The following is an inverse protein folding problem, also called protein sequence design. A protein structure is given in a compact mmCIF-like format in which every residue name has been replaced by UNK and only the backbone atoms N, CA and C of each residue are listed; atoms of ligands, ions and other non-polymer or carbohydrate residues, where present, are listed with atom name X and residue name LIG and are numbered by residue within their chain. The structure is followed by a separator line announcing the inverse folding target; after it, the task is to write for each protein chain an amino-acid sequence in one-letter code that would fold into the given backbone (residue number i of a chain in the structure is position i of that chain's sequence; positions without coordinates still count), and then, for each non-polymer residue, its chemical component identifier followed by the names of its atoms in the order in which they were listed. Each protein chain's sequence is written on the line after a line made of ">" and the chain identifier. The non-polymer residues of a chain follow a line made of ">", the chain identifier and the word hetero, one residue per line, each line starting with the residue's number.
data_IF_956464678221
#
_entry.id   IF_956464678221
#
_cell.length_a   1.000
_cell.length_b   1.000
_cell.length_c   1.000
_cell.angle_alpha   90.00
_cell.angle_beta   90.00
_cell.angle_gamma   90.00
#
_symmetry.space_group_name_H-M   'P 1'
#
loop_
_entity.id
_entity.type
_entity.pdbx_description
1 polymer ?
#
# COMPACT_ATOMS: atom_id res chain seq x y z
N UNK A 1 -37.74 4.52 47.83
CA UNK A 1 -36.54 4.93 47.03
C UNK A 1 -36.36 3.67 46.21
N UNK A 2 -36.75 3.60 44.93
CA UNK A 2 -36.86 2.19 44.22
C UNK A 2 -35.27 2.57 44.08
N UNK A 3 -34.65 1.66 43.74
CA UNK A 3 -33.29 1.16 43.52
C UNK A 3 -33.19 1.19 41.91
N UNK A 4 -32.76 2.66 41.30
CA UNK A 4 -32.27 1.96 39.62
C UNK A 4 -31.23 1.00 39.59
N UNK A 5 -32.15 -0.29 39.32
CA UNK A 5 -31.11 -1.00 38.67
C UNK A 5 -30.29 -0.55 37.52
N UNK A 6 -28.80 -0.26 37.41
CA UNK A 6 -28.22 -0.41 36.59
C UNK A 6 -28.16 -1.20 35.74
N UNK A 7 -28.67 -1.28 34.50
CA UNK A 7 -29.31 -2.13 33.57
C UNK A 7 -27.62 -2.35 33.12
N UNK A 8 -27.19 -3.19 32.88
CA UNK A 8 -26.30 -3.92 32.94
C UNK A 8 -25.80 -4.26 31.48
N UNK A 9 -25.02 -4.02 30.31
CA UNK A 9 -25.36 -4.24 28.57
C UNK A 9 -25.24 -5.96 28.93
N UNK A 10 -26.33 -6.71 28.43
CA UNK A 10 -26.15 -8.03 27.78
C UNK A 10 -25.11 -8.63 27.38
N UNK A 11 -24.65 -9.92 27.65
CA UNK A 11 -23.50 -10.24 26.82
C UNK A 11 -23.37 -10.43 25.26
N UNK A 12 -24.56 -10.79 24.87
CA UNK A 12 -25.29 -10.70 23.27
C UNK A 12 -25.41 -9.49 22.83
N UNK A 13 -25.73 -8.45 23.40
CA UNK A 13 -25.38 -7.28 23.02
C UNK A 13 -24.32 -6.68 22.33
N UNK A 14 -23.39 -6.76 23.50
CA UNK A 14 -21.62 -6.66 23.08
C UNK A 14 -21.53 -6.90 22.03
N UNK A 15 -21.44 -8.52 22.17
CA UNK A 15 -21.15 -9.67 20.88
C UNK A 15 -21.72 -8.79 19.47
N UNK A 16 -22.96 -8.16 19.60
CA UNK A 16 -23.15 -7.53 18.11
C UNK A 16 -22.89 -6.51 17.60
N UNK A 17 -22.38 -5.21 18.88
CA UNK A 17 -22.04 -4.48 19.26
C UNK A 17 -20.64 -4.74 18.53
N UNK A 18 -19.65 -5.72 18.47
CA UNK A 18 -18.42 -5.86 18.31
C UNK A 18 -18.54 -6.57 16.55
N UNK A 19 -19.63 -7.23 16.66
CA UNK A 19 -19.98 -7.80 15.32
C UNK A 19 -20.42 -6.77 14.52
N UNK A 20 -20.65 -5.22 14.59
CA UNK A 20 -20.92 -4.54 13.71
C UNK A 20 -19.73 -3.72 12.96
N UNK A 21 -20.20 -3.38 11.27
CA UNK A 21 -19.40 -3.17 10.60
C UNK A 21 -19.05 -2.36 11.18
N UNK A 22 -19.14 -1.11 11.33
CA UNK A 22 -19.05 0.58 11.60
C UNK A 22 -17.84 0.47 12.73
N UNK A 23 -18.17 -0.36 13.53
CA UNK A 23 -17.38 -0.84 14.98
C UNK A 23 -15.63 -1.54 14.37
N UNK A 24 -16.05 -2.42 13.61
CA UNK A 24 -14.75 -3.09 13.26
C UNK A 24 -14.02 -2.04 11.91
N UNK A 25 -14.16 -1.58 11.48
CA UNK A 25 -13.69 -0.49 10.47
C UNK A 25 -13.28 0.47 11.04
N UNK A 26 -13.71 1.33 12.44
CA UNK A 26 -12.83 2.20 13.57
C UNK A 26 -11.95 1.66 14.31
N UNK A 27 -12.40 0.20 14.57
CA UNK A 27 -10.80 -0.43 15.23
C UNK A 27 -9.58 -0.71 14.27
N UNK A 28 -9.91 -1.18 12.90
CA UNK A 28 -9.09 -1.33 12.18
C UNK A 28 -8.75 -0.27 11.44
N UNK A 29 -8.64 1.07 11.59
CA UNK A 29 -8.82 2.44 11.05
C UNK A 29 -7.35 2.78 12.09
N UNK A 30 -7.86 2.37 13.63
CA UNK A 30 -7.31 2.78 14.89
C UNK A 30 -5.63 2.15 14.74
N UNK A 31 -6.09 0.76 14.25
CA UNK A 31 -4.42 -0.40 14.44
C UNK A 31 -4.18 0.33 13.67
N UNK A 32 -4.56 0.81 12.21
CA UNK A 32 -3.42 0.94 11.04
C UNK A 32 -2.67 2.60 10.98
N UNK A 33 -3.57 3.55 11.65
CA UNK A 33 -3.22 4.83 12.25
C UNK A 33 -1.97 5.01 12.84
N UNK A 34 -2.18 4.00 14.22
CA UNK A 34 -1.41 3.93 15.58
C UNK A 34 -0.22 3.05 15.95
N UNK A 35 -0.60 1.88 14.77
CA UNK A 35 0.45 0.79 14.73
C UNK A 35 0.23 0.01 16.19
N UNK A 36 -0.95 -0.25 16.70
CA UNK A 36 -1.42 -0.28 17.73
C UNK A 36 -1.71 -1.89 17.55
N UNK A 37 -1.83 -2.24 18.42
CA UNK A 37 -2.95 -3.95 18.88
C UNK A 37 -4.25 -3.06 18.66
N UNK A 38 -5.25 -4.56 18.54
CA UNK A 38 -6.76 -4.02 18.10
C UNK A 38 -7.42 -3.79 20.25
N UNK A 39 -6.76 -4.25 20.99
CA UNK A 39 -6.88 -3.83 22.60
C UNK A 39 -6.56 -2.51 22.98
N UNK A 40 -5.44 -1.76 22.61
CA UNK A 40 -5.43 -0.78 22.63
C UNK A 40 -5.91 -0.07 21.59
N UNK A 41 -6.35 -0.11 20.54
CA UNK A 41 -7.23 0.31 19.69
C UNK A 41 -8.80 0.77 19.83
N UNK A 42 -8.91 -0.23 20.96
CA UNK A 42 -10.44 -0.48 21.77
C UNK A 42 -10.66 0.73 22.57
N UNK A 43 -9.44 1.11 23.57
CA UNK A 43 -9.06 2.15 24.37
C UNK A 43 -9.14 3.44 24.03
N UNK A 44 -9.09 3.57 22.42
CA UNK A 44 -8.87 4.96 21.97
C UNK A 44 -10.21 5.90 21.62
N UNK A 45 -10.64 7.30 22.59
CA UNK A 45 -11.62 7.65 22.35
C UNK A 45 -12.30 7.88 21.29
N UNK A 46 -12.06 7.59 19.73
CA UNK A 46 -12.98 7.71 18.76
C UNK A 46 -13.46 6.98 18.18
N UNK A 47 -12.51 5.07 18.72
CA UNK A 47 -13.36 4.09 19.09
C UNK A 47 -14.54 4.19 19.21
N UNK A 48 -14.43 4.47 20.47
CA UNK A 48 -15.48 4.30 21.82
C UNK A 48 -16.68 5.16 21.13
N UNK A 49 -16.27 6.61 20.61
CA UNK A 49 -17.22 7.11 20.15
C UNK A 49 -18.23 6.61 19.28
N UNK A 50 -17.33 5.75 18.04
CA UNK A 50 -18.58 4.69 16.64
C UNK A 50 -19.40 3.87 18.45
N UNK A 51 -18.65 2.89 19.16
CA UNK A 51 -19.15 1.56 19.50
C UNK A 51 -20.51 2.66 20.18
N UNK A 52 -20.37 3.54 21.28
CA UNK A 52 -21.46 4.65 21.91
C UNK A 52 -22.53 4.63 21.04
N UNK A 53 -22.05 5.18 19.48
CA UNK A 53 -23.22 5.48 18.81
C UNK A 53 -23.84 4.38 18.47
N UNK A 54 -23.14 3.58 17.93
CA UNK A 54 -23.92 1.84 17.13
C UNK A 54 -24.61 1.20 18.34
N UNK A 55 -24.17 1.39 19.82
CA UNK A 55 -25.13 1.03 21.31
C UNK A 55 -26.33 2.27 20.99
N UNK A 56 -26.29 3.40 20.94
CA UNK A 56 -27.52 4.07 20.81
C UNK A 56 -28.42 4.02 19.51
N UNK A 57 -28.20 3.86 18.59
CA UNK A 57 -28.56 3.34 17.30
C UNK A 57 -29.32 2.18 17.15
N UNK A 58 -28.81 1.09 17.36
CA UNK A 58 -29.20 -0.65 18.05
C UNK A 58 -29.79 -0.76 19.00
N UNK A 59 -29.87 -0.09 19.95
CA UNK A 59 -29.46 -0.82 21.46
C UNK A 59 -30.21 0.49 22.09
N UNK A 60 -31.34 1.23 22.36
CA UNK A 60 -31.28 2.81 22.46
C UNK A 60 -31.39 2.13 24.19
N UNK A 61 -32.05 1.33 24.45
CA UNK A 61 -32.40 0.75 26.03
C UNK A 61 -31.33 0.70 26.73
N UNK A 62 -30.11 0.91 26.36
CA UNK A 62 -28.76 0.33 27.05
C UNK A 62 -28.15 1.73 26.69
N UNK A 63 -28.30 2.50 25.71
CA UNK A 63 -27.47 3.80 25.59
C UNK A 63 -26.64 4.48 26.63
N UNK A 64 -27.37 5.28 27.76
CA UNK A 64 -26.90 5.24 29.38
C UNK A 64 -26.06 4.28 29.93
N UNK A 65 -26.74 3.01 30.00
CA UNK A 65 -25.41 2.41 30.54
C UNK A 65 -23.67 1.89 29.70
N UNK A 66 -24.06 2.31 28.69
CA UNK A 66 -22.98 1.98 27.23
C UNK A 66 -21.99 3.09 27.56
N UNK A 67 -22.48 4.23 28.16
CA UNK A 67 -21.23 4.99 28.25
C UNK A 67 -20.55 5.17 29.56
N UNK A 68 -20.60 4.58 30.60
CA UNK A 68 -19.73 4.06 31.59
C UNK A 68 -20.09 2.90 31.45
N UNK A 69 -20.13 2.10 30.70
CA UNK A 69 -19.25 0.41 30.27
C UNK A 69 -18.68 0.16 29.81
N UNK A 70 -18.28 0.85 28.60
CA UNK A 70 -17.28 0.90 27.81
C UNK A 70 -15.96 1.12 27.87
N UNK A 71 -15.54 1.52 28.72
CA UNK A 71 -14.07 1.40 29.36
C UNK A 71 -13.86 0.16 29.73
N UNK A 72 -15.07 -0.49 30.61
CA UNK A 72 -15.02 -1.74 31.41
C UNK A 72 -15.04 -2.70 30.01
N UNK A 73 -15.10 -2.54 28.95
CA UNK A 73 -15.83 -3.43 27.57
C UNK A 73 -14.30 -3.67 26.99
N UNK A 74 -13.25 -2.90 26.91
CA UNK A 74 -12.26 -3.07 26.83
C UNK A 74 -10.98 -3.35 27.12
N UNK A 75 -11.65 -3.83 28.96
CA UNK A 75 -11.06 -4.88 29.50
C UNK A 75 -11.62 -6.30 30.18
N UNK A 76 -12.74 -6.38 29.37
CA UNK A 76 -13.37 -7.77 29.56
C UNK A 76 -12.38 -8.56 28.07
N UNK A 77 -12.10 -9.95 28.86
CA UNK A 77 -11.30 -10.63 28.47
C UNK A 77 -11.79 -11.35 26.77
N UNK A 78 -13.35 -11.46 27.12
CA UNK A 78 -14.05 -12.02 25.99
C UNK A 78 -14.06 -11.33 24.88
N UNK A 79 -14.15 -9.95 25.01
CA UNK A 79 -14.26 -8.77 24.01
C UNK A 79 -12.73 -8.32 23.37
N UNK A 80 -12.08 -8.65 24.17
CA UNK A 80 -10.69 -8.91 23.64
C UNK A 80 -10.01 -9.61 22.64
N UNK A 81 -10.78 -10.77 23.18
CA UNK A 81 -10.74 -11.95 22.31
C UNK A 81 -11.26 -11.89 21.32
N UNK A 82 -12.47 -11.77 21.30
CA UNK A 82 -13.74 -11.19 19.65
C UNK A 82 -12.25 -9.92 18.53
N UNK A 83 -12.01 -8.85 19.30
CA UNK A 83 -11.22 -7.84 18.45
C UNK A 83 -10.13 -8.09 18.08
N UNK A 84 -9.71 -9.33 18.47
CA UNK A 84 -8.37 -10.06 18.22
C UNK A 84 -8.40 -10.35 17.04
N UNK A 85 -9.43 -11.29 17.45
CA UNK A 85 -10.12 -12.46 16.22
C UNK A 85 -10.41 -11.37 14.52
N UNK A 86 -10.76 -10.58 15.14
CA UNK A 86 -11.43 -9.55 13.90
C UNK A 86 -9.74 -8.90 12.91
N UNK A 87 -9.26 -8.29 14.71
CA UNK A 87 -8.34 -7.93 13.77
C UNK A 87 -7.16 -8.71 13.22
N UNK A 88 -6.98 -10.08 13.34
CA UNK A 88 -6.34 -10.98 12.82
C UNK A 88 -7.22 -11.18 11.33
N UNK A 89 -8.46 -11.12 11.29
CA UNK A 89 -9.32 -11.28 10.23
C UNK A 89 -8.58 -10.10 9.15
N UNK A 90 -8.73 -8.97 9.97
CA UNK A 90 -8.32 -7.76 8.98
C UNK A 90 -7.34 -7.80 8.68
N UNK A 91 -6.55 -7.89 9.73
CA UNK A 91 -4.94 -7.99 9.63
C UNK A 91 -4.27 -8.72 8.22
N UNK A 92 -5.38 -9.68 8.40
CA UNK A 92 -4.93 -11.09 6.85
C UNK A 92 -5.64 -10.67 5.85
N UNK A 93 -6.50 -9.54 6.01
CA UNK A 93 -6.78 -9.53 4.45
C UNK A 93 -5.91 -8.10 4.36
N UNK A 94 -5.94 -6.97 5.08
CA UNK A 94 -4.90 -5.88 4.94
C UNK A 94 -3.59 -6.70 4.23
N UNK A 95 -3.33 -7.49 4.89
CA UNK A 95 -1.67 -8.06 4.25
C UNK A 95 -1.89 -9.01 3.56
N UNK A 96 -2.97 -9.44 2.85
CA UNK A 96 -3.38 -10.40 1.49
C UNK A 96 -3.83 -9.54 0.24
N UNK A 97 -4.74 -7.76 0.84
CA UNK A 97 -4.23 -7.31 0.37
C UNK A 97 -3.07 -5.66 -0.38
N UNK A 98 -1.86 -6.65 0.18
CA UNK A 98 -0.84 -5.82 -0.30
C UNK A 98 -0.44 -4.44 0.63
N UNK A 99 -1.14 -4.42 1.97
CA UNK A 99 -1.20 -3.48 2.24
C UNK A 99 0.65 -2.89 3.42
N UNK A 100 1.18 -4.40 4.03
CA UNK A 100 2.27 -4.98 4.60
C UNK A 100 3.28 -4.53 3.64
N UNK A 101 2.73 -5.43 2.71
CA UNK A 101 4.39 -4.64 1.53
C UNK A 101 4.36 -3.34 0.84
N UNK A 102 3.51 -2.51 0.92
CA UNK A 102 3.57 -1.40 0.63
C UNK A 102 4.74 -0.31 1.76
N UNK A 103 4.09 -1.19 2.64
CA UNK A 103 4.48 -0.04 3.87
C UNK A 103 5.94 -0.75 4.12
N UNK A 104 6.36 -1.80 3.47
CA UNK A 104 8.27 -2.08 3.10
C UNK A 104 8.51 -1.62 2.23
N UNK A 105 7.60 -0.99 1.65
CA UNK A 105 8.88 0.05 0.29
C UNK A 105 9.15 1.16 0.97
N UNK A 106 10.09 1.37 1.09
CA UNK A 106 11.18 2.29 1.68
C UNK A 106 10.56 3.70 0.54
N UNK A 107 9.86 4.79 0.57
CA UNK A 107 9.66 5.62 -0.33
C UNK A 107 10.37 6.52 -0.07
N UNK A 108 11.29 7.50 -1.17
CA UNK A 108 11.42 8.38 -1.12
C UNK A 108 11.00 9.42 -1.26
N UNK A 109 11.38 10.98 -1.25
CA UNK A 109 10.87 12.32 -1.48
C UNK A 109 9.75 12.05 -2.31
N UNK A 110 8.54 12.81 -2.32
CA UNK A 110 7.98 12.54 -3.20
C UNK A 110 8.15 13.34 -4.23
N UNK A 111 8.92 13.78 -4.66
CA UNK A 111 9.38 15.00 -5.76
C UNK A 111 10.46 13.44 -6.74
N UNK A 112 11.41 13.09 -5.73
CA UNK A 112 12.29 12.09 -6.47
C UNK A 112 11.03 10.90 -7.31
N UNK A 113 10.31 10.47 -6.34
CA UNK A 113 9.25 9.77 -6.84
C UNK A 113 8.91 10.22 -8.25
N UNK A 114 7.98 11.13 -8.60
CA UNK A 114 7.74 11.71 -9.32
C UNK A 114 8.42 11.75 -10.53
N UNK A 115 9.51 12.68 -10.57
CA UNK A 115 10.76 11.95 -11.42
C UNK A 115 11.05 10.66 -11.86
N UNK A 116 11.51 9.79 -11.08
CA UNK A 116 11.50 8.44 -11.40
C UNK A 116 10.17 7.72 -12.19
N UNK A 117 9.03 8.20 -11.43
CA UNK A 117 7.72 7.65 -12.22
C UNK A 117 7.71 8.26 -13.61
N UNK A 118 7.92 9.92 -14.01
CA UNK A 118 7.97 10.18 -15.40
C UNK A 118 9.03 9.87 -16.23
N UNK A 119 10.08 9.47 -15.75
CA UNK A 119 11.02 8.50 -16.65
C UNK A 119 10.50 7.38 -17.18
N UNK A 120 10.23 6.46 -15.79
CA UNK A 120 9.77 5.19 -16.42
C UNK A 120 8.33 5.21 -17.08
N UNK A 121 7.41 6.48 -17.70
CA UNK A 121 6.25 6.49 -18.59
C UNK A 121 7.23 7.10 -19.47
N UNK A 122 8.12 7.89 -19.85
CA UNK A 122 9.18 8.44 -20.98
C UNK A 122 9.39 7.38 -21.64
N UNK A 123 10.36 6.19 -20.52
CA UNK A 123 10.41 4.64 -21.09
C UNK A 123 9.75 3.63 -22.02
N UNK A 124 8.17 3.85 -21.22
CA UNK A 124 7.63 2.56 -21.43
C UNK A 124 6.90 3.39 -23.15
N UNK A 125 6.73 4.44 -23.45
CA UNK A 125 6.24 5.40 -24.57
C UNK A 125 7.46 4.92 -25.49
N UNK A 126 8.88 5.01 -25.36
CA UNK A 126 9.57 4.94 -26.62
C UNK A 126 9.93 3.39 -26.58
N UNK A 127 9.99 2.96 -25.68
CA UNK A 127 9.73 1.29 -26.12
C UNK A 127 8.52 0.58 -26.67
N UNK A 128 7.65 0.84 -26.57
CA UNK A 128 6.05 0.79 -27.36
C UNK A 128 6.67 1.52 -28.57
N UNK A 129 6.95 2.40 -28.82
CA UNK A 129 7.25 2.90 -29.86
C UNK A 129 8.15 2.19 -31.19
N UNK A 130 9.60 1.19 -30.47
CA UNK A 130 10.59 0.84 -31.01
C UNK A 130 9.54 -0.75 -31.59
N UNK A 131 8.54 -1.38 -30.21
CA UNK A 131 8.04 -2.59 -30.53
C UNK A 131 7.24 -2.73 -31.64
N UNK A 132 6.14 -1.64 -31.97
CA UNK A 132 5.26 -1.21 -33.08
C UNK A 132 5.81 -1.88 -34.44
N UNK A 133 6.78 -1.68 -34.77
CA UNK A 133 7.88 -1.98 -35.75
C UNK A 133 7.92 -3.39 -35.69
N UNK A 134 6.93 -4.45 -35.88
CA UNK A 134 7.28 -5.35 -35.97
C UNK A 134 7.91 -6.52 -36.46
N UNK A 135 8.17 -5.82 -38.28
CA UNK A 135 9.33 -6.60 -38.79
C UNK A 135 11.00 -6.16 -38.44
N UNK A 136 10.71 -4.93 -37.01
CA UNK A 136 12.02 -4.70 -36.38
C UNK A 136 13.01 -6.31 -36.51
N UNK A 137 12.17 -7.13 -35.85
CA UNK A 137 13.00 -8.23 -35.30
C UNK A 137 13.61 -9.17 -36.34
N UNK A 138 13.37 -8.43 -37.66
CA UNK A 138 13.83 -9.59 -38.71
C UNK A 138 15.46 -8.36 -38.93
N UNK A 139 15.00 -7.23 -38.68
CA UNK A 139 16.76 -6.55 -39.46
C UNK A 139 17.25 -6.18 -38.22
N UNK A 140 16.68 -6.03 -36.98
CA UNK A 140 17.85 -6.04 -35.74
C UNK A 140 16.92 -6.59 -34.41
N UNK A 141 17.18 -7.68 -34.50
CA UNK A 141 16.53 -8.88 -33.61
C UNK A 141 17.15 -8.50 -32.32
N UNK A 142 18.17 -7.81 -31.59
CA UNK A 142 18.78 -7.83 -30.34
C UNK A 142 17.93 -6.67 -29.94
N UNK A 143 17.87 -5.45 -30.47
CA UNK A 143 17.37 -4.24 -30.20
C UNK A 143 15.84 -4.59 -29.85
N UNK A 144 15.18 -5.44 -30.76
CA UNK A 144 13.89 -5.61 -30.78
C UNK A 144 13.66 -6.08 -29.30
N UNK A 145 14.26 -7.47 -29.04
CA UNK A 145 14.58 -7.95 -27.45
C UNK A 145 14.97 -7.35 -26.57
N UNK A 146 15.79 -6.22 -26.68
CA UNK A 146 16.16 -5.27 -25.93
C UNK A 146 14.50 -3.93 -25.26
N UNK A 147 14.09 -4.22 -26.48
CA UNK A 147 12.97 -2.52 -25.96
C UNK A 147 11.55 -3.49 -25.38
N UNK A 148 11.64 -5.24 -25.36
CA UNK A 148 10.78 -5.89 -24.72
C UNK A 148 11.20 -5.86 -23.38
N UNK A 149 12.83 -6.26 -23.11
CA UNK A 149 13.16 -6.04 -21.65
C UNK A 149 12.54 -4.05 -20.95
N UNK A 150 13.17 -3.88 -21.80
CA UNK A 150 12.72 -2.62 -21.06
C UNK A 150 11.74 -1.41 -20.84
N UNK A 151 10.60 -2.46 -22.00
CA UNK A 151 9.54 -2.09 -21.46
C UNK A 151 8.87 -2.63 -20.07
N UNK A 152 9.68 -3.80 -19.57
CA UNK A 152 9.27 -4.78 -18.52
C UNK A 152 9.66 -4.05 -17.21
N UNK A 153 10.79 -3.54 -17.60
CA UNK A 153 11.59 -2.97 -16.24
C UNK A 153 11.41 -1.89 -16.12
N UNK A 154 10.42 -0.65 -17.61
CA UNK A 154 10.02 0.70 -17.26
C UNK A 154 8.59 0.29 -16.74
N UNK A 155 7.79 -0.32 -17.02
CA UNK A 155 6.31 -0.70 -16.21
C UNK A 155 6.52 -1.32 -14.77
N UNK A 156 7.75 -2.33 -14.41
CA UNK A 156 8.51 -2.37 -13.04
C UNK A 156 8.54 -0.81 -12.38
N UNK A 157 9.28 0.02 -13.38
CA UNK A 157 9.77 1.24 -12.56
C UNK A 157 8.27 2.09 -12.32
N UNK A 158 7.83 2.40 -12.69
CA UNK A 158 6.32 3.04 -12.83
C UNK A 158 5.87 2.58 -11.50
N UNK A 159 5.27 0.56 -11.41
CA UNK A 159 4.48 0.28 -10.36
C UNK A 159 5.31 0.60 -9.13
N UNK A 160 6.51 0.49 -8.98
CA UNK A 160 7.22 0.63 -7.67
C UNK A 160 6.91 2.43 -7.22
N UNK A 161 6.84 3.23 -8.37
CA UNK A 161 7.14 4.65 -8.05
C UNK A 161 5.70 5.55 -8.04
N UNK A 162 4.90 4.75 -8.55
CA UNK A 162 2.89 5.12 -8.66
C UNK A 162 2.70 5.19 -6.87
N UNK A 163 1.63 6.06 -6.46
CA UNK A 163 1.37 6.51 -5.43
C UNK A 163 0.01 5.20 -5.01
N UNK A 164 0.05 5.18 -3.76
CA UNK A 164 -0.63 3.74 -3.33
C UNK A 164 -1.87 3.43 -3.99
N UNK A 165 -2.57 5.07 -3.85
CA UNK A 165 -3.99 5.59 -4.70
C UNK A 165 -3.91 4.48 -5.79
N UNK A 166 -3.14 5.50 -6.76
CA UNK A 166 -3.26 4.45 -8.00
C UNK A 166 -3.13 3.16 -8.10
N UNK A 167 -2.25 2.69 -7.57
CA UNK A 167 -1.85 0.78 -7.33
C UNK A 167 -3.30 0.26 -6.92
N UNK A 168 -3.86 0.56 -5.93
CA UNK A 168 -5.35 0.24 -5.31
C UNK A 168 -6.81 0.18 -6.33
N UNK A 169 -6.50 1.28 -7.27
CA UNK A 169 -7.74 1.60 -8.36
C UNK A 169 -7.40 0.57 -9.37
N UNK A 170 -6.32 -0.26 -9.54
CA UNK A 170 -5.93 -1.08 -10.65
C UNK A 170 -5.84 -2.73 -10.02
N UNK A 171 -7.21 -3.14 -10.13
CA UNK A 171 -7.13 -4.68 -9.61
C UNK A 171 -5.53 -5.75 -10.36
N UNK A 172 -4.96 -6.24 -10.02
CA UNK A 172 -4.05 -7.26 -9.89
C UNK A 172 -2.30 -6.51 -10.12
N UNK A 173 -2.56 -5.02 -10.09
CA UNK A 173 -1.18 -4.56 -9.56
C UNK A 173 -0.44 -5.03 -8.45
N UNK A 174 -1.37 -5.15 -7.39
CA UNK A 174 -1.02 -5.48 -5.90
C UNK A 174 -0.38 -6.89 -6.17
N UNK A 175 -0.73 -7.93 -7.11
CA UNK A 175 -0.60 -9.19 -6.94
C UNK A 175 1.00 -9.03 -7.92
N UNK A 176 1.13 -8.44 -8.74
CA UNK A 176 2.47 -8.28 -9.25
C UNK A 176 3.28 -7.65 -8.27
N UNK A 177 2.73 -6.33 -7.87
CA UNK A 177 4.05 -6.26 -6.85
C UNK A 177 4.20 -6.21 -5.92
N UNK A 178 3.46 -7.50 -4.95
CA UNK A 178 3.68 -8.69 -4.18
C UNK A 178 4.81 -9.50 -4.92
N UNK A 179 4.84 -9.74 -5.81
CA UNK A 179 5.58 -10.93 -6.58
C UNK A 179 6.94 -10.39 -6.73
N UNK A 180 7.05 -9.51 -7.18
CA UNK A 180 8.50 -8.47 -7.28
C UNK A 180 9.01 -8.18 -6.08
N UNK A 181 8.05 -8.01 -4.92
CA UNK A 181 8.72 -7.76 -3.61
C UNK A 181 9.35 -9.16 -3.15
N UNK A 182 8.47 -9.98 -3.43
CA UNK A 182 9.17 -11.67 -2.72
C UNK A 182 10.22 -12.17 -2.96
N UNK A 183 10.31 -11.67 -4.77
CA UNK A 183 11.64 -12.22 -5.45
C UNK A 183 12.53 -11.61 -5.88
N UNK A 184 12.47 -9.63 -5.88
CA UNK A 184 13.29 -9.06 -6.04
C UNK A 184 13.24 -7.62 -5.39
N UNK A 185 13.71 -8.23 -3.66
CA UNK A 185 13.80 -7.43 -2.38
C UNK A 185 14.20 -5.95 -2.42
N UNK A 186 15.40 -6.37 -3.50
CA UNK A 186 16.18 -5.22 -3.22
C UNK A 186 15.83 -3.99 -4.13
N UNK A 187 14.48 -4.43 -5.10
CA UNK A 187 13.92 -3.10 -5.68
C UNK A 187 12.56 -2.47 -4.24
N UNK A 188 12.51 -3.14 -3.18
CA UNK A 188 11.75 -2.80 -2.17
C UNK A 188 12.58 -1.81 -1.31
N UNK A 189 13.73 -1.92 -1.66
CA UNK A 189 14.68 -0.38 -0.60
C UNK A 189 14.79 0.37 -2.12
N UNK A 190 15.33 1.85 -1.37
CA UNK A 190 15.58 2.68 -2.24
C UNK A 190 16.55 3.05 -3.11
N UNK A 191 17.97 2.35 -2.27
CA UNK A 191 19.13 1.87 -3.06
C UNK A 191 19.25 0.79 -4.24
N UNK A 192 18.24 0.00 -3.91
CA UNK A 192 18.37 -1.30 -5.32
C UNK A 192 17.02 -1.11 -5.88
N UNK A 193 16.52 0.60 -5.80
CA UNK A 193 15.88 0.91 -6.85
C UNK A 193 16.71 1.83 -7.84
N UNK A 194 17.40 2.70 -7.20
CA UNK A 194 18.34 3.68 -7.48
C UNK A 194 19.37 2.78 -8.40
N UNK A 195 19.55 2.06 -8.27
CA UNK A 195 20.54 0.96 -8.96
C UNK A 195 19.48 0.40 -10.02
N UNK A 196 19.15 0.18 -9.82
CA UNK A 196 17.90 -0.63 -11.21
C UNK A 196 17.76 0.48 -12.26
N UNK A 197 17.27 1.54 -11.52
CA UNK A 197 17.34 3.35 -12.96
C UNK A 197 18.40 2.90 -13.03
N UNK A 198 19.41 3.15 -12.43
CA UNK A 198 21.20 3.39 -13.26
C UNK A 198 20.94 2.51 -14.35
N UNK A 199 21.06 0.93 -14.33
CA UNK A 199 21.25 -0.29 -14.88
C UNK A 199 20.17 0.21 -16.38
N UNK A 200 18.77 0.52 -16.04
CA UNK A 200 17.79 0.70 -16.90
C UNK A 200 18.33 2.14 -18.05
N UNK A 201 18.91 2.56 -17.43
CA UNK A 201 19.51 4.16 -18.09
C UNK A 201 20.22 3.84 -19.04
N UNK A 202 21.71 2.70 -18.44
CA UNK A 202 22.69 2.33 -19.14
C UNK A 202 22.48 1.40 -20.27
N UNK A 203 21.02 0.67 -19.93
CA UNK A 203 20.77 -0.14 -21.40
C UNK A 203 20.27 0.95 -22.62
N UNK A 204 19.10 2.12 -22.35
CA UNK A 204 18.71 3.38 -23.05
C UNK A 204 20.28 3.78 -23.89
N UNK A 205 21.59 4.20 -22.63
CA UNK A 205 22.51 4.69 -23.22
C UNK A 205 23.19 3.72 -23.90
N UNK A 206 23.58 2.63 -24.15
CA UNK A 206 24.28 1.44 -24.99
C UNK A 206 23.96 1.51 -26.48
N UNK A 207 22.72 1.97 -27.04
CA UNK A 207 21.89 1.79 -28.18
C UNK A 207 21.50 3.41 -28.78
N UNK A 208 21.54 4.25 -27.57
CA UNK A 208 21.79 5.77 -27.73
C UNK A 208 22.64 6.67 -28.56
N UNK A 209 22.08 7.06 -30.12
CA UNK A 209 23.27 7.76 -31.06
C UNK A 209 22.86 8.64 -30.73
N UNK A 210 23.89 9.89 -31.65
CA UNK A 210 23.38 11.67 -31.39
C UNK A 210 22.09 11.48 -32.20
N UNK A 211 21.85 10.80 -33.01
CA UNK A 211 20.76 10.92 -34.18
C UNK A 211 19.21 10.54 -33.20
N UNK A 212 19.26 9.70 -32.20
CA UNK A 212 18.36 9.02 -31.04
C UNK A 212 18.57 9.91 -30.14
N UNK A 213 17.94 11.18 -30.11
CA UNK A 213 17.68 11.87 -29.46
C UNK A 213 16.91 11.66 -27.93
N UNK A 214 15.94 11.06 -28.41
CA UNK A 214 15.03 10.60 -27.10
C UNK A 214 15.50 9.47 -26.04
N UNK A 215 16.37 8.43 -26.72
CA UNK A 215 16.84 7.74 -25.97
C UNK A 215 17.77 7.33 -25.09
N UNK A 216 18.94 8.54 -25.86
CA UNK A 216 19.56 9.76 -25.33
C UNK A 216 19.19 10.29 -23.97
N UNK A 217 18.31 11.22 -24.02
CA UNK A 217 17.45 11.82 -22.82
C UNK A 217 16.99 11.21 -21.87
N UNK A 218 16.35 9.78 -22.48
CA UNK A 218 15.69 9.13 -21.23
C UNK A 218 16.57 8.50 -20.94
N UNK A 219 17.84 8.04 -21.25
CA UNK A 219 19.29 7.13 -20.36
C UNK A 219 19.57 8.20 -19.33
N UNK A 220 20.06 8.86 -20.13
CA UNK A 220 20.42 9.79 -18.96
C UNK A 220 19.44 10.57 -17.70
N UNK A 221 17.99 10.90 -18.45
CA UNK A 221 17.53 10.92 -16.78
C UNK A 221 17.44 10.03 -16.31
N UNK A 222 17.57 8.58 -16.53
CA UNK A 222 16.87 7.27 -15.98
C UNK A 222 18.83 7.34 -14.78
N UNK A 223 19.42 7.38 -15.80
CA UNK A 223 20.89 7.61 -14.38
C UNK A 223 20.92 8.45 -13.64
N UNK A 224 20.32 9.88 -13.96
CA UNK A 224 20.46 11.12 -13.38
C UNK A 224 19.30 10.93 -11.91
N UNK A 225 18.32 10.14 -11.92
CA UNK A 225 17.06 9.90 -11.24
C UNK A 225 17.68 9.01 -10.24
N UNK A 226 18.23 7.39 -10.79
CA UNK A 226 18.98 6.75 -10.27
C UNK A 226 19.79 7.27 -9.55
N UNK A 227 21.02 7.57 -9.56
CA UNK A 227 22.08 8.37 -8.78
C UNK A 227 21.51 9.25 -7.51
N UNK A 228 20.78 10.08 -7.90
CA UNK A 228 19.74 10.70 -6.91
C UNK A 228 18.91 9.88 -5.95
N UNK A 229 18.37 8.93 -6.09
CA UNK A 229 17.71 7.68 -5.18
C UNK A 229 19.03 7.13 -4.28
N UNK A 230 19.70 6.99 -5.10
CA UNK A 230 21.33 6.46 -3.96
C UNK A 230 21.53 7.29 -3.03
N UNK A 231 21.57 8.64 -3.74
CA UNK A 231 22.10 9.91 -2.71
C UNK A 231 21.30 10.13 -1.65
N UNK A 232 20.03 9.83 -1.94
CA UNK A 232 18.84 10.07 -0.75
C UNK A 232 18.51 8.94 0.85
N UNK A 233 19.59 7.75 0.11
CA UNK A 233 19.56 6.52 1.09
C UNK A 233 20.58 7.13 2.01
N UNK A 234 21.80 7.61 1.44
CA UNK A 234 22.87 8.17 2.30
C UNK A 234 22.51 8.88 3.50
#
# INVERSE_FOLDING_TARGET
>A
MSSLATSTIPPDVRQQLMADPKVQAAIQEQCAKSGQDAITALKDPAVQKVILQQCKDNFPKYASAAKDQIMNFANDPEVQKQAKAYANMAGAYALSAGGLLVAQIQQGPDGVRLLSFGGGVASVAIAVMDLINVFGILTNPVHYVLSVYQLIFSCTTMLFEASPEMIQKVSGLNSYQDLLIDKAKFLSETYGRGLFYIFQGTLWLCFASLTDILDLGVGLWMVFVGALNIMIHF
#
